data_IF_400395484432
#
_entry.id   IF_400395484432
#
_cell.length_a   1.000
_cell.length_b   1.000
_cell.length_c   1.000
_cell.angle_alpha   90.00
_cell.angle_beta   90.00
_cell.angle_gamma   90.00
#
_symmetry.space_group_name_H-M   'P 1'
#
loop_
_entity.id
_entity.type
_entity.pdbx_description
1 polymer ?
#
# COMPACT_ATOMS: atom_id res chain seq x y z
N UNK A 1 -11.07 -5.59 5.60
CA UNK A 1 -10.06 -5.22 6.26
C UNK A 1 -9.91 -3.97 7.08
N UNK A 2 -8.94 -4.08 8.34
CA UNK A 2 -8.77 -3.47 8.83
C UNK A 2 -7.24 -2.52 8.42
N UNK A 3 -7.85 -0.81 8.17
CA UNK A 3 -6.61 0.34 8.00
C UNK A 3 -6.43 0.97 8.89
N UNK A 4 -5.20 1.11 9.32
CA UNK A 4 -5.04 2.08 10.11
C UNK A 4 -3.99 3.30 9.26
N UNK A 5 -4.42 3.72 9.28
CA UNK A 5 -3.11 5.57 8.96
C UNK A 5 -2.45 6.12 9.71
N UNK A 6 -1.83 6.49 9.91
CA UNK A 6 -0.42 7.66 10.87
C UNK A 6 0.41 8.44 9.91
N UNK A 7 0.98 9.67 10.17
CA UNK A 7 1.46 9.95 9.87
C UNK A 7 2.43 10.63 10.72
N UNK A 8 3.60 10.78 10.11
CA UNK A 8 5.41 10.90 11.20
C UNK A 8 5.91 11.73 9.84
N UNK A 9 6.43 13.09 10.17
CA UNK A 9 7.29 13.80 9.43
C UNK A 9 6.67 14.18 7.95
N UNK A 10 7.32 13.35 7.04
CA UNK A 10 6.93 13.49 5.68
C UNK A 10 6.24 12.11 5.30
N UNK A 11 6.15 11.40 6.10
CA UNK A 11 5.50 9.57 5.52
C UNK A 11 4.38 9.34 6.22
N UNK A 12 3.89 8.76 5.30
CA UNK A 12 2.16 8.37 5.91
C UNK A 12 2.11 7.09 5.72
N UNK A 13 1.97 6.08 6.80
CA UNK A 13 1.95 4.82 7.12
C UNK A 13 0.76 4.04 6.75
N UNK A 14 -0.03 3.28 6.13
CA UNK A 14 -1.28 2.42 5.85
C UNK A 14 -1.24 1.02 6.19
N UNK A 15 -1.24 0.96 7.97
CA UNK A 15 -0.88 -0.62 8.62
C UNK A 15 -2.00 -1.21 8.08
N UNK A 16 -2.13 -2.34 7.01
CA UNK A 16 -3.28 -3.60 7.03
C UNK A 16 -3.36 -4.71 7.43
N UNK A 17 -4.66 -5.00 8.11
CA UNK A 17 -4.62 -6.03 8.50
C UNK A 17 -5.69 -6.94 8.22
N UNK A 18 -5.75 -8.32 7.98
CA UNK A 18 -6.54 -9.34 7.63
C UNK A 18 -6.36 -9.74 5.94
N UNK A 19 -7.39 -9.73 5.32
CA UNK A 19 -7.11 -10.18 3.33
C UNK A 19 -7.06 -9.08 3.08
N UNK A 20 -6.50 -8.76 1.76
CA UNK A 20 -6.85 -7.76 0.90
C UNK A 20 -7.15 -8.01 -0.31
N UNK A 21 -8.11 -7.89 -0.59
CA UNK A 21 -9.16 -8.24 -1.83
C UNK A 21 -9.63 -7.32 -2.15
N UNK A 22 -10.70 -7.82 -2.84
CA UNK A 22 -11.82 -6.80 -4.05
C UNK A 22 -12.83 -6.58 -3.08
N UNK A 23 -13.27 -6.97 -2.08
CA UNK A 23 -13.30 -6.44 -0.88
C UNK A 23 -13.26 -5.47 0.21
N UNK A 24 -11.87 -4.84 -0.34
CA UNK A 24 -11.21 -3.72 0.57
C UNK A 24 -11.17 -2.64 -0.27
N UNK A 25 -11.61 -2.99 -1.63
CA UNK A 25 -11.25 -1.62 -2.26
C UNK A 25 -11.58 -0.19 -2.19
N UNK A 26 -13.09 -0.37 -1.67
CA UNK A 26 -13.35 0.80 -1.44
C UNK A 26 -12.81 1.59 -0.41
N UNK A 27 -12.73 0.96 1.12
CA UNK A 27 -12.05 1.30 2.62
C UNK A 27 -10.51 1.87 2.08
N UNK A 28 -9.34 0.74 1.20
CA UNK A 28 -8.46 1.35 1.16
C UNK A 28 -8.17 2.37 0.03
N UNK A 29 -8.86 2.62 -0.93
CA UNK A 29 -8.87 3.81 -2.11
C UNK A 29 -8.65 4.70 -1.04
N UNK A 30 -10.00 4.67 -0.24
CA UNK A 30 -10.40 5.63 0.77
C UNK A 30 -9.48 6.40 1.58
N UNK A 31 -8.73 6.01 2.09
CA UNK A 31 -7.69 5.48 3.26
C UNK A 31 -6.22 6.21 2.41
N UNK A 32 -6.15 5.55 1.22
CA UNK A 32 -4.61 6.72 0.61
C UNK A 32 -5.53 7.62 -0.29
N UNK A 33 -6.18 7.67 -0.92
CA UNK A 33 -6.89 8.96 -1.14
C UNK A 33 -6.39 10.41 -0.28
N UNK A 34 -6.99 10.14 1.08
CA UNK A 34 -7.07 11.27 2.18
C UNK A 34 -5.59 11.29 2.09
N UNK A 35 -4.88 10.64 2.08
CA UNK A 35 -3.10 10.88 2.51
C UNK A 35 -2.18 11.31 1.72
N UNK A 36 -2.90 11.14 0.22
CA UNK A 36 -2.42 11.40 -1.16
C UNK A 36 -2.80 13.42 -1.24
N UNK A 37 -4.04 13.95 -0.46
CA UNK A 37 -4.48 14.89 0.05
C UNK A 37 -3.43 15.64 0.55
N UNK A 38 -2.36 15.65 1.71
CA UNK A 38 -1.78 16.00 2.70
C UNK A 38 -0.68 16.37 2.29
N UNK A 39 -0.70 17.66 2.39
CA UNK A 39 0.53 18.85 1.69
C UNK A 39 1.81 18.04 2.01
N UNK A 40 2.51 17.94 3.74
CA UNK A 40 3.31 17.61 4.00
C UNK A 40 3.69 16.09 3.91
N UNK A 41 2.53 15.33 3.63
CA UNK A 41 3.23 13.77 2.89
C UNK A 41 4.20 14.00 1.45
N UNK A 42 5.49 13.12 1.67
CA UNK A 42 6.05 12.92 0.43
C UNK A 42 6.09 11.31 -0.17
N UNK A 43 6.09 10.27 1.24
CA UNK A 43 5.79 9.02 0.81
C UNK A 43 4.74 8.17 1.60
N UNK A 44 3.92 7.09 0.77
CA UNK A 44 2.98 6.23 1.40
C UNK A 44 3.44 4.81 1.53
N UNK A 45 3.85 4.89 2.96
CA UNK A 45 4.08 3.39 3.33
C UNK A 45 2.61 2.04 3.25
N UNK A 46 3.11 1.39 2.47
CA UNK A 46 1.68 0.19 2.80
C UNK A 46 2.37 -0.59 3.21
N UNK A 47 1.80 -0.71 4.91
CA UNK A 47 2.78 -1.87 5.46
C UNK A 47 1.72 -3.46 5.29
N UNK A 48 2.39 -4.55 5.10
CA UNK A 48 1.98 -5.75 5.20
C UNK A 48 2.14 -6.55 6.06
N UNK A 49 2.31 -6.09 7.18
CA UNK A 49 2.76 -7.27 8.73
C UNK A 49 1.62 -7.85 8.84
N UNK A 50 0.18 -7.23 9.10
CA UNK A 50 -1.10 -7.96 9.31
C UNK A 50 -1.88 -8.77 8.23
N UNK A 51 -1.49 -8.96 7.26
CA UNK A 51 -1.84 -9.34 5.76
C UNK A 51 -1.30 -10.97 5.88
N UNK A 52 -2.18 -12.20 5.36
CA UNK A 52 -2.49 -12.99 5.22
C UNK A 52 -2.71 -13.26 3.66
N UNK A 53 -3.13 -12.62 3.20
CA UNK A 53 -3.80 -13.16 1.66
C UNK A 53 -3.50 -12.12 0.92
N UNK A 54 -3.26 -12.10 -0.38
CA UNK A 54 -3.86 -10.80 -1.26
C UNK A 54 -4.18 -12.06 -2.81
N UNK A 55 -4.69 -11.29 -3.63
CA UNK A 55 -5.24 -12.05 -4.91
C UNK A 55 -4.74 -10.85 -5.86
N UNK A 56 -5.45 -10.91 -7.25
CA UNK A 56 -5.53 -10.05 -8.69
C UNK A 56 -5.75 -8.40 -8.18
N UNK A 57 -6.62 -8.47 -7.31
CA UNK A 57 -7.35 -7.12 -7.17
C UNK A 57 -7.16 -6.36 -6.39
N UNK A 58 -5.79 -7.08 -5.20
CA UNK A 58 -4.82 -6.29 -4.62
C UNK A 58 -4.24 -5.75 -5.38
N UNK A 59 -3.26 -6.49 -6.37
CA UNK A 59 -2.30 -6.42 -6.94
C UNK A 59 -2.21 -4.89 -7.90
N UNK A 60 -3.85 -5.32 -8.25
CA UNK A 60 -4.61 -4.00 -9.17
C UNK A 60 -4.24 -2.58 -8.42
N UNK A 61 -4.99 -2.73 -7.30
CA UNK A 61 -5.11 -1.43 -6.35
C UNK A 61 -3.98 -0.85 -5.85
N UNK A 62 -2.82 -1.13 -5.56
CA UNK A 62 -1.18 -1.31 -5.48
C UNK A 62 -0.94 -0.16 -6.85
N UNK A 63 -1.10 -0.45 -8.04
CA UNK A 63 -0.62 -0.10 -9.11
C UNK A 63 -1.32 1.41 -8.87
N UNK A 64 -3.12 1.56 -8.48
CA UNK A 64 -3.61 2.72 -8.88
C UNK A 64 -2.93 3.51 -7.97
N UNK A 65 -2.78 3.28 -6.52
CA UNK A 65 -2.47 3.81 -5.61
C UNK A 65 -0.73 4.36 -6.40
N UNK A 66 0.10 3.47 -6.27
CA UNK A 66 0.92 4.31 -7.23
C UNK A 66 1.00 5.09 -8.20
N UNK A 67 0.35 5.24 -9.72
CA UNK A 67 -0.02 5.70 -10.50
C UNK A 67 -0.57 7.38 -9.84
N UNK A 68 -1.64 7.12 -8.97
CA UNK A 68 -1.74 8.65 -8.04
C UNK A 68 -0.93 8.96 -7.20
N UNK A 69 -0.31 8.21 -7.05
CA UNK A 69 1.01 9.05 -5.66
C UNK A 69 2.12 9.88 -6.70
N UNK A 70 2.32 9.13 -7.84
CA UNK A 70 3.10 9.47 -8.90
C UNK A 70 2.81 10.76 -9.25
N UNK A 71 1.96 10.90 -9.94
CA UNK A 71 1.23 12.00 -10.47
C UNK A 71 0.87 13.53 -9.17
N UNK A 72 0.91 13.28 -8.04
CA UNK A 72 0.86 14.08 -7.03
C UNK A 72 2.39 14.76 -6.51
N UNK A 73 3.42 13.89 -7.37
CA UNK A 73 4.45 13.74 -7.00
C UNK A 73 5.16 13.32 -5.22
N UNK A 74 4.50 12.37 -5.40
CA UNK A 74 4.55 11.27 -4.02
C UNK A 74 4.89 10.33 -4.38
N UNK A 75 5.93 8.78 -3.74
CA UNK A 75 6.18 7.79 -3.40
C UNK A 75 5.65 6.82 -3.10
N UNK A 76 5.25 5.63 -3.28
CA UNK A 76 5.08 4.26 -2.48
C UNK A 76 5.87 3.02 -2.36
N UNK A 77 5.72 3.19 -0.86
CA UNK A 77 6.89 1.89 -0.56
C UNK A 77 6.08 0.75 -0.14
N UNK A 78 6.34 -0.38 0.06
CA UNK A 78 5.90 -1.52 0.47
C UNK A 78 6.34 -2.27 2.20
N UNK A 79 5.87 -2.41 2.77
CA UNK A 79 6.78 -2.90 3.97
C UNK A 79 5.98 -3.69 4.51
N UNK A 80 6.82 -4.79 5.53
CA UNK A 80 6.08 -5.82 6.62
C UNK A 80 5.67 -6.90 5.63
N UNK A 81 5.93 -7.59 4.11
CA UNK A 81 5.83 -8.12 3.26
C UNK A 81 6.40 -9.58 4.09
N UNK A 82 5.41 -10.77 4.04
CA UNK A 82 5.83 -12.17 4.64
C UNK A 82 5.00 -12.81 4.08
N UNK A 83 5.73 -14.56 4.30
CA UNK A 83 4.75 -15.91 4.11
C UNK A 83 4.00 -15.50 2.38
N UNK A 84 2.74 -15.72 2.08
CA UNK A 84 2.10 -15.73 1.23
C UNK A 84 2.41 -14.77 0.58
N UNK A 85 1.93 -13.28 1.09
CA UNK A 85 1.71 -12.16 0.52
C UNK A 85 2.97 -11.45 -0.59
N UNK A 86 4.32 -12.53 0.39
CA UNK A 86 5.87 -11.23 -0.41
C UNK A 86 6.05 -12.62 -1.60
N UNK A 87 5.71 -13.92 -1.55
CA UNK A 87 6.05 -14.49 -2.87
C UNK A 87 5.02 -14.14 -3.85
N UNK A 88 4.07 -13.61 -3.85
CA UNK A 88 2.92 -13.35 -4.77
C UNK A 88 3.20 -12.04 -5.02
N UNK A 89 3.48 -10.96 -4.38
CA UNK A 89 4.11 -9.57 -4.30
C UNK A 89 5.77 -9.42 -5.58
N UNK A 90 6.20 -10.86 -4.91
CA UNK A 90 7.61 -11.26 -5.86
C UNK A 90 7.37 -12.23 -7.37
N UNK A 91 6.48 -12.70 -7.62
CA UNK A 91 5.95 -13.32 -8.74
C UNK A 91 5.38 -12.24 -9.33
N UNK A 92 4.63 -11.07 -9.05
CA UNK A 92 4.13 -10.17 -9.87
C UNK A 92 5.36 -8.82 -9.85
N UNK A 93 6.41 -9.41 -9.76
CA UNK A 93 7.42 -8.31 -9.81
C UNK A 93 7.72 -7.17 -9.51
N UNK A 94 6.51 -7.09 -8.23
CA UNK A 94 6.47 -5.29 -7.26
C UNK A 94 7.38 -4.61 -7.28
N UNK A 95 8.43 -5.53 -6.30
CA UNK A 95 10.05 -4.66 -6.11
C UNK A 95 10.80 -4.65 -7.08
N UNK A 96 10.08 -4.35 -8.91
CA UNK A 96 10.55 -3.36 -9.42
C UNK A 96 9.86 -2.11 -9.91
N UNK A 97 8.45 -2.00 -9.05
CA UNK A 97 7.69 -1.13 -9.02
C UNK A 97 7.59 0.05 -7.78
N UNK A 98 7.93 -0.98 -7.19
CA UNK A 98 7.83 0.02 -5.71
C UNK A 98 8.75 -0.32 -4.51
N UNK A 99 9.50 0.87 -3.98
CA UNK A 99 10.60 0.49 -3.16
C UNK A 99 10.17 -0.48 -2.12
N UNK A 100 10.40 -1.97 -1.16
CA UNK A 100 10.35 -2.72 -0.88
C UNK A 100 11.10 -2.26 0.34
N UNK A 101 10.69 -1.81 1.86
CA UNK A 101 11.36 -1.75 3.37
C UNK A 101 11.53 -3.16 4.16
N UNK A 102 12.51 -3.08 4.52
CA UNK A 102 12.50 -4.56 5.77
C UNK A 102 12.07 -4.44 6.70
#
# INVERSE_FOLDING_TARGET
MQIASAVADNRATLSLNGRFDFHSHRDFRAAYESLLEQAGVREIEVNFRGVDYLDSSALGMLLLLREKAESTGKNVALSGCHGTVKQVLDIANFGKLFSVKG
#
